data_IF_312825659881
#
_entry.id   IF_312825659881
#
_cell.length_a   1.000
_cell.length_b   1.000
_cell.length_c   1.000
_cell.angle_alpha   90.00
_cell.angle_beta   90.00
_cell.angle_gamma   90.00
#
_symmetry.space_group_name_H-M   'P 1'
#
loop_
_entity.id
_entity.type
_entity.pdbx_description
1 polymer ?
#
# COMPACT_ATOMS: atom_id res chain seq x y z
N UNK A 1 -26.11 8.48 -92.36
CA UNK A 1 -26.76 9.61 -91.13
C UNK A 1 -26.82 9.86 -89.93
N UNK A 2 -27.76 8.31 -89.79
CA UNK A 2 -28.61 8.18 -88.17
C UNK A 2 -27.26 7.05 -87.17
N UNK A 3 -26.42 6.45 -87.57
CA UNK A 3 -25.11 5.78 -86.42
C UNK A 3 -24.45 6.79 -86.03
N UNK A 4 -24.06 7.99 -86.88
CA UNK A 4 -23.87 9.21 -86.23
C UNK A 4 -24.14 9.75 -85.76
N UNK A 5 -25.35 10.10 -85.69
CA UNK A 5 -26.24 11.38 -84.43
C UNK A 5 -26.35 10.28 -83.64
N UNK A 6 -26.79 9.13 -83.50
CA UNK A 6 -26.46 7.78 -81.80
C UNK A 6 -25.38 7.73 -81.44
N UNK A 7 -24.37 7.92 -82.38
CA UNK A 7 -23.12 8.05 -81.28
C UNK A 7 -22.41 9.30 -80.77
N UNK A 8 -23.10 10.79 -81.69
CA UNK A 8 -23.13 11.68 -81.19
C UNK A 8 -24.08 11.93 -79.77
N UNK A 9 -25.11 11.63 -79.96
CA UNK A 9 -26.30 11.31 -78.56
C UNK A 9 -25.33 10.36 -77.33
N UNK A 10 -24.93 9.55 -77.77
CA UNK A 10 -24.06 8.69 -76.78
C UNK A 10 -22.71 9.59 -76.01
N UNK A 11 -22.49 9.74 -76.60
CA UNK A 11 -20.87 10.75 -76.18
C UNK A 11 -21.44 11.70 -75.43
N UNK A 12 -22.47 12.40 -75.98
CA UNK A 12 -22.99 13.79 -75.15
C UNK A 12 -23.87 13.03 -73.76
N UNK A 13 -24.65 11.95 -73.99
CA UNK A 13 -25.13 11.25 -72.81
C UNK A 13 -23.86 11.31 -71.40
N UNK A 14 -22.56 10.65 -71.97
CA UNK A 14 -21.57 10.08 -71.29
C UNK A 14 -20.88 11.41 -70.87
N UNK A 15 -20.74 12.34 -71.55
CA UNK A 15 -19.77 13.36 -70.95
C UNK A 15 -20.75 13.88 -69.81
N UNK A 16 -22.51 14.57 -69.92
CA UNK A 16 -23.55 14.79 -69.21
C UNK A 16 -23.36 13.47 -67.66
N UNK A 17 -22.98 12.28 -67.51
CA UNK A 17 -23.41 10.93 -66.76
C UNK A 17 -21.92 11.72 -66.12
N UNK A 18 -20.84 12.07 -66.50
CA UNK A 18 -19.47 11.76 -65.87
C UNK A 18 -19.27 13.46 -65.49
N UNK A 19 -20.14 14.11 -66.66
CA UNK A 19 -20.10 15.70 -65.68
C UNK A 19 -20.75 15.56 -63.90
N UNK A 20 -22.18 15.20 -64.03
CA UNK A 20 -23.29 14.79 -63.18
C UNK A 20 -22.34 14.23 -61.60
N UNK A 21 -21.58 13.17 -61.89
CA UNK A 21 -20.88 12.16 -61.37
C UNK A 21 -19.44 13.07 -60.79
N UNK A 22 -18.77 14.08 -61.46
CA UNK A 22 -18.02 14.80 -61.41
C UNK A 22 -18.42 16.12 -60.11
N UNK A 23 -19.80 16.88 -60.67
CA UNK A 23 -20.60 17.70 -59.29
C UNK A 23 -20.67 17.10 -58.56
N UNK A 24 -21.54 15.92 -58.47
CA UNK A 24 -22.12 14.89 -57.06
C UNK A 24 -20.74 15.08 -56.55
N UNK A 25 -19.89 14.70 -56.87
CA UNK A 25 -18.70 14.07 -56.07
C UNK A 25 -17.99 15.00 -55.41
N UNK A 26 -17.88 16.59 -56.24
CA UNK A 26 -17.62 17.68 -56.08
C UNK A 26 -18.32 18.31 -54.46
N UNK A 27 -19.59 18.19 -54.73
CA UNK A 27 -20.51 18.72 -53.38
C UNK A 27 -20.58 17.68 -52.56
N UNK A 28 -20.33 16.25 -52.21
CA UNK A 28 -20.43 15.18 -51.36
C UNK A 28 -19.15 15.44 -50.42
N UNK A 29 -18.21 15.61 -51.28
CA UNK A 29 -16.64 15.82 -50.53
C UNK A 29 -16.41 17.22 -49.83
N UNK A 30 -17.36 18.16 -50.17
CA UNK A 30 -17.51 20.10 -49.79
C UNK A 30 -18.47 19.61 -48.52
N UNK A 31 -19.85 18.75 -48.89
CA UNK A 31 -20.45 19.19 -47.79
C UNK A 31 -21.34 17.96 -47.11
N UNK A 32 -21.78 18.25 -45.96
CA UNK A 32 -22.18 16.92 -45.39
C UNK A 32 -23.15 16.41 -45.63
N UNK A 33 -23.27 14.82 -45.46
CA UNK A 33 -24.56 13.79 -46.31
C UNK A 33 -26.04 14.36 -45.44
N UNK A 34 -26.68 14.83 -46.63
CA UNK A 34 -27.90 15.02 -45.58
C UNK A 34 -28.71 14.90 -44.33
N UNK A 35 -28.62 13.12 -43.82
CA UNK A 35 -29.02 12.85 -42.17
C UNK A 35 -27.89 13.11 -41.28
N UNK A 36 -26.95 13.75 -41.83
CA UNK A 36 -25.71 13.86 -40.73
C UNK A 36 -26.08 14.99 -39.42
N UNK A 37 -25.65 14.55 -38.21
CA UNK A 37 -25.62 15.39 -37.22
C UNK A 37 -24.05 15.26 -36.21
N UNK A 38 -24.07 16.44 -36.04
CA UNK A 38 -22.76 16.45 -34.65
C UNK A 38 -23.24 16.78 -33.48
N UNK A 39 -23.05 15.79 -32.49
CA UNK A 39 -23.89 16.19 -30.98
C UNK A 39 -25.31 16.60 -31.23
N UNK A 40 -25.69 15.94 -32.06
CA UNK A 40 -27.13 16.32 -32.28
C UNK A 40 -27.41 17.36 -33.11
N UNK A 41 -26.78 18.27 -33.61
CA UNK A 41 -27.09 19.36 -34.36
C UNK A 41 -26.68 18.91 -35.87
N UNK A 42 -28.02 19.34 -36.16
CA UNK A 42 -28.38 19.20 -37.67
C UNK A 42 -27.35 19.42 -38.63
N UNK A 43 -26.07 19.49 -39.27
CA UNK A 43 -25.23 19.55 -39.99
C UNK A 43 -25.41 18.88 -41.70
N UNK A 44 -26.06 18.31 -41.74
CA UNK A 44 -26.34 17.77 -42.96
C UNK A 44 -26.57 18.69 -44.63
N UNK A 45 -25.98 18.90 -45.79
CA UNK A 45 -25.85 19.60 -46.44
C UNK A 45 -25.04 21.03 -46.52
N UNK A 46 -24.61 21.19 -45.07
CA UNK A 46 -23.53 22.49 -44.61
C UNK A 46 -22.12 22.04 -44.80
N UNK A 47 -21.25 22.97 -46.04
CA UNK A 47 -19.95 22.89 -45.78
C UNK A 47 -19.23 22.80 -44.03
N UNK A 48 -17.95 22.15 -44.53
CA UNK A 48 -17.31 22.72 -42.54
C UNK A 48 -17.27 23.62 -42.07
N UNK A 49 -17.15 24.67 -42.45
CA UNK A 49 -17.31 25.94 -42.09
C UNK A 49 -18.43 26.31 -42.05
N UNK A 50 -19.97 26.05 -42.28
CA UNK A 50 -20.95 26.31 -41.84
C UNK A 50 -21.34 25.54 -40.72
N UNK A 51 -21.29 24.06 -40.90
CA UNK A 51 -21.24 23.26 -39.56
C UNK A 51 -20.40 23.81 -38.45
N UNK A 52 -19.66 24.05 -38.62
CA UNK A 52 -19.14 24.83 -37.18
C UNK A 52 -19.43 26.21 -36.75
N UNK A 53 -19.78 26.86 -37.70
CA UNK A 53 -20.54 28.33 -37.39
C UNK A 53 -21.95 28.30 -36.85
N UNK A 54 -22.15 27.05 -37.24
CA UNK A 54 -23.96 26.52 -36.52
C UNK A 54 -23.56 26.15 -35.35
N UNK A 55 -22.76 25.41 -35.27
CA UNK A 55 -22.23 24.75 -33.90
C UNK A 55 -21.27 25.61 -32.45
N UNK A 56 -20.87 26.43 -32.99
CA UNK A 56 -20.32 27.48 -32.93
C UNK A 56 -21.53 28.37 -31.65
N UNK A 57 -22.59 28.38 -32.72
CA UNK A 57 -23.60 29.18 -31.94
C UNK A 57 -24.87 28.76 -31.07
N UNK A 58 -24.10 27.62 -31.34
CA UNK A 58 -25.70 26.71 -30.36
C UNK A 58 -25.58 27.66 -28.66
N UNK A 59 -26.18 27.09 -27.82
CA UNK A 59 -26.55 26.89 -26.49
C UNK A 59 -26.64 25.58 -26.01
N UNK A 60 -26.35 24.98 -24.83
CA UNK A 60 -26.56 24.10 -24.59
C UNK A 60 -27.22 24.28 -23.19
N UNK A 61 -29.06 23.39 -22.70
CA UNK A 61 -29.59 23.58 -21.65
C UNK A 61 -28.91 23.19 -20.84
N UNK A 62 -27.88 21.82 -21.13
CA UNK A 62 -27.51 21.37 -19.94
C UNK A 62 -28.41 20.23 -18.76
N UNK A 63 -30.02 20.48 -19.53
CA UNK A 63 -30.83 19.80 -19.18
C UNK A 63 -30.13 18.12 -18.78
N UNK A 64 -30.67 17.26 -17.55
CA UNK A 64 -30.55 15.82 -18.01
C UNK A 64 -32.06 15.01 -17.60
N UNK A 65 -32.00 14.20 -18.33
CA UNK A 65 -33.56 13.38 -18.43
C UNK A 65 -32.50 11.73 -18.32
N UNK A 66 -33.58 11.27 -17.24
CA UNK A 66 -33.56 9.67 -17.23
C UNK A 66 -34.72 9.21 -17.95
N UNK A 67 -35.01 8.27 -18.54
CA UNK A 67 -36.07 6.93 -19.30
C UNK A 67 -37.19 8.29 -19.75
N UNK A 68 -36.85 9.84 -20.34
CA UNK A 68 -37.34 10.38 -20.44
C UNK A 68 -38.20 11.79 -19.62
N UNK A 69 -37.77 11.42 -18.11
CA UNK A 69 -38.34 12.56 -17.28
C UNK A 69 -37.00 13.41 -16.94
N UNK A 70 -37.11 14.66 -16.86
CA UNK A 70 -35.91 15.62 -16.97
C UNK A 70 -35.85 15.04 -15.49
N UNK A 71 -34.51 15.14 -15.03
CA UNK A 71 -34.05 15.05 -13.53
C UNK A 71 -33.10 16.08 -12.62
N UNK A 72 -32.61 16.72 -13.56
CA UNK A 72 -31.36 18.11 -13.28
C UNK A 72 -32.31 19.06 -14.35
N UNK A 73 -32.25 20.28 -14.05
CA UNK A 73 -32.60 22.00 -14.97
C UNK A 73 -31.63 22.21 -14.76
N UNK A 74 -30.30 22.68 -15.30
CA UNK A 74 -29.06 22.98 -16.31
C UNK A 74 -28.95 24.14 -16.40
N UNK A 75 -28.50 25.64 -16.43
CA UNK A 75 -27.94 26.44 -16.64
C UNK A 75 -27.26 26.24 -17.75
N UNK A 76 -28.17 27.33 -19.05
CA UNK A 76 -27.51 27.69 -20.20
C UNK A 76 -26.44 27.39 -20.14
N UNK A 77 -24.99 27.20 -21.26
CA UNK A 77 -23.54 27.49 -21.24
C UNK A 77 -23.95 27.91 -22.85
N UNK A 78 -22.54 28.28 -23.73
CA UNK A 78 -21.92 27.94 -24.51
C UNK A 78 -22.04 26.91 -24.97
N UNK A 79 -21.68 26.66 -26.97
CA UNK A 79 -21.35 25.12 -26.76
C UNK A 79 -19.92 24.81 -26.34
N UNK A 80 -19.27 25.51 -26.41
CA UNK A 80 -17.92 25.48 -26.33
C UNK A 80 -16.87 25.07 -27.62
N UNK A 81 -17.22 25.38 -28.59
CA UNK A 81 -16.65 25.52 -29.92
C UNK A 81 -16.33 26.97 -30.00
N UNK A 82 -14.59 26.67 -30.68
CA UNK A 82 -13.60 27.70 -30.94
C UNK A 82 -13.45 27.43 -32.41
N UNK A 83 -12.59 28.35 -32.67
CA UNK A 83 -12.09 28.70 -33.95
C UNK A 83 -10.82 27.14 -33.81
N UNK A 84 -10.29 26.66 -32.71
CA UNK A 84 -10.01 25.57 -32.87
C UNK A 84 -10.68 24.31 -33.27
N UNK A 85 -11.70 24.12 -33.21
CA UNK A 85 -12.35 23.04 -33.61
C UNK A 85 -12.83 23.08 -35.21
N UNK A 86 -12.24 23.96 -35.85
CA UNK A 86 -12.73 23.49 -37.28
C UNK A 86 -12.21 22.96 -38.12
N UNK A 87 -10.75 22.56 -37.55
CA UNK A 87 -9.91 20.99 -37.77
C UNK A 87 -10.97 20.65 -37.90
N UNK A 88 -11.33 19.50 -36.56
CA UNK A 88 -12.05 18.29 -35.99
C UNK A 88 -13.04 18.49 -36.90
N UNK A 89 -14.00 19.56 -37.06
CA UNK A 89 -15.22 19.32 -38.22
C UNK A 89 -15.06 19.28 -39.16
N UNK A 90 -14.06 19.83 -39.86
CA UNK A 90 -13.08 19.50 -41.18
C UNK A 90 -13.06 17.90 -41.49
N UNK A 91 -12.32 17.23 -40.40
CA UNK A 91 -12.06 16.01 -40.01
C UNK A 91 -13.23 14.99 -40.08
N UNK A 92 -14.15 15.61 -39.69
CA UNK A 92 -15.60 14.66 -39.90
C UNK A 92 -16.29 14.67 -41.28
N UNK A 93 -16.08 16.14 -41.48
CA UNK A 93 -16.46 15.88 -43.10
C UNK A 93 -15.85 14.91 -44.14
N UNK A 94 -14.39 14.34 -43.91
CA UNK A 94 -13.86 13.84 -44.52
C UNK A 94 -13.94 12.41 -44.12
N UNK A 95 -14.19 11.93 -42.95
CA UNK A 95 -14.60 10.92 -42.72
C UNK A 95 -15.76 10.34 -42.85
N UNK A 96 -16.76 10.94 -43.35
CA UNK A 96 -18.01 10.44 -44.17
C UNK A 96 -17.94 10.83 -45.27
N UNK A 97 -17.33 11.36 -46.07
CA UNK A 97 -16.46 11.31 -47.70
C UNK A 97 -16.91 10.23 -48.04
N UNK A 98 -18.50 10.51 -49.22
CA UNK A 98 -19.01 9.39 -50.15
C UNK A 98 -19.04 10.04 -51.51
N UNK A 99 -18.71 9.26 -52.90
CA UNK A 99 -18.85 9.67 -53.88
C UNK A 99 -20.14 10.03 -54.19
N UNK A 100 -21.13 9.21 -53.63
CA UNK A 100 -22.61 9.28 -54.04
C UNK A 100 -23.57 10.22 -52.86
N UNK A 101 -24.59 10.37 -52.84
CA UNK A 101 -24.97 10.98 -51.60
C UNK A 101 -25.63 9.46 -50.96
N UNK A 102 -25.70 9.61 -49.53
CA UNK A 102 -25.61 8.92 -48.28
C UNK A 102 -26.88 9.44 -47.46
N UNK A 103 -28.43 8.52 -47.40
CA UNK A 103 -29.64 9.14 -46.77
C UNK A 103 -29.09 8.69 -45.76
N UNK A 104 -28.04 8.06 -45.24
CA UNK A 104 -27.71 6.67 -43.79
C UNK A 104 -27.81 8.11 -42.75
N UNK A 105 -28.73 7.88 -41.70
CA UNK A 105 -28.28 8.22 -40.49
C UNK A 105 -27.52 8.27 -39.23
N UNK A 106 -25.99 9.88 -39.12
CA UNK A 106 -24.90 9.32 -38.81
C UNK A 106 -24.91 10.58 -37.48
N UNK A 107 -25.03 10.18 -36.37
CA UNK A 107 -24.25 11.21 -34.87
C UNK A 107 -23.43 10.91 -34.85
N UNK A 108 -22.50 11.87 -34.79
CA UNK A 108 -20.97 12.19 -34.63
C UNK A 108 -20.76 12.71 -33.10
N UNK A 109 -19.72 12.06 -32.86
CA UNK A 109 -19.32 12.62 -31.30
C UNK A 109 -17.97 13.57 -31.86
N UNK A 110 -18.14 14.98 -30.94
CA UNK A 110 -17.45 15.87 -30.98
C UNK A 110 -17.10 16.31 -29.86
N UNK A 111 -16.09 16.15 -28.97
CA UNK A 111 -15.98 17.12 -27.77
C UNK A 111 -15.38 18.78 -28.04
N UNK A 112 -15.83 19.73 -27.96
CA UNK A 112 -15.55 20.73 -28.00
C UNK A 112 -14.23 21.38 -27.33
N UNK A 113 -13.23 22.03 -28.02
CA UNK A 113 -12.22 22.74 -26.84
C UNK A 113 -12.69 23.50 -25.55
N UNK A 114 -13.51 24.34 -25.51
CA UNK A 114 -13.96 24.92 -24.16
C UNK A 114 -14.88 24.20 -23.71
N UNK A 115 -15.09 23.14 -23.93
CA UNK A 115 -16.41 22.29 -22.99
C UNK A 115 -16.77 22.40 -21.59
N UNK A 116 -17.53 23.53 -20.94
CA UNK A 116 -17.93 23.46 -19.92
C UNK A 116 -18.45 22.58 -18.98
N UNK A 117 -18.03 22.28 -18.27
CA UNK A 117 -18.27 21.16 -17.15
C UNK A 117 -18.28 21.29 -15.74
N UNK A 118 -18.81 22.74 -15.48
CA UNK A 118 -18.94 23.27 -14.13
C UNK A 118 -20.13 22.48 -13.39
N UNK A 119 -21.06 22.17 -14.12
CA UNK A 119 -22.39 21.42 -13.43
C UNK A 119 -22.63 19.98 -13.49
N UNK A 120 -21.03 19.47 -13.73
CA UNK A 120 -20.93 17.73 -13.85
C UNK A 120 -20.83 17.59 -13.15
N UNK A 121 -20.75 17.59 -11.44
CA UNK A 121 -20.80 17.27 -10.18
C UNK A 121 -21.79 17.24 -9.88
N UNK A 122 -22.63 18.62 -10.29
CA UNK A 122 -24.64 18.46 -9.76
C UNK A 122 -25.06 17.62 -10.85
N UNK A 123 -25.18 17.40 -12.09
CA UNK A 123 -25.36 16.25 -13.10
C UNK A 123 -25.53 15.11 -12.11
N UNK A 124 -24.17 14.62 -11.89
CA UNK A 124 -24.07 13.45 -11.23
C UNK A 124 -24.89 13.04 -10.30
N UNK A 125 -24.82 14.35 -8.98
CA UNK A 125 -25.68 13.78 -8.01
C UNK A 125 -26.76 13.64 -8.12
N UNK A 126 -27.77 14.26 -9.21
CA UNK A 126 -28.61 14.36 -9.66
C UNK A 126 -29.27 12.76 -10.67
N UNK A 127 -28.25 12.57 -10.79
CA UNK A 127 -28.60 10.63 -11.58
C UNK A 127 -28.29 10.43 -10.37
N UNK A 128 -27.83 10.28 -9.21
CA UNK A 128 -27.46 9.19 -8.32
C UNK A 128 -29.07 9.61 -7.14
N UNK A 129 -29.52 9.90 -7.08
CA UNK A 129 -31.00 10.65 -6.14
C UNK A 129 -31.89 9.95 -7.07
N UNK A 130 -31.92 10.18 -8.40
CA UNK A 130 -32.75 9.71 -9.12
C UNK A 130 -33.05 8.00 -9.26
N UNK A 131 -31.79 7.76 -9.37
CA UNK A 131 -31.50 6.13 -9.49
C UNK A 131 -31.71 5.38 -8.21
N UNK A 132 -31.21 6.46 -7.34
CA UNK A 132 -31.42 5.71 -5.63
C UNK A 132 -33.12 5.50 -5.50
N UNK A 133 -33.89 6.09 -5.79
CA UNK A 133 -35.32 6.44 -5.95
C UNK A 133 -35.45 5.23 -6.47
N UNK A 134 -35.54 5.07 -8.17
CA UNK A 134 -35.74 4.00 -9.02
C UNK A 134 -35.05 2.81 -8.25
N UNK A 135 -34.69 2.37 -7.47
CA UNK A 135 -34.06 1.10 -7.18
C UNK A 135 -34.10 1.24 -5.61
N UNK A 136 -35.01 1.81 -4.79
CA UNK A 136 -35.93 1.57 -3.51
C UNK A 136 -36.59 0.00 -3.50
N UNK A 137 -36.84 -0.42 -4.00
CA UNK A 137 -37.33 -1.82 -4.49
C UNK A 137 -36.56 -2.78 -5.20
N UNK A 138 -35.81 -2.73 -5.79
CA UNK A 138 -34.92 -3.74 -6.47
C UNK A 138 -33.70 -4.48 -6.29
N UNK A 139 -33.48 -5.57 -6.83
CA UNK A 139 -32.22 -6.25 -6.56
C UNK A 139 -31.01 -6.43 -6.70
N UNK A 140 -29.54 -5.27 -6.72
CA UNK A 140 -28.27 -5.49 -7.13
C UNK A 140 -28.30 -7.05 -7.81
N UNK A 141 -27.86 -6.95 -8.95
CA UNK A 141 -27.15 -7.84 -9.81
C UNK A 141 -25.36 -8.77 -8.93
N UNK A 142 -25.16 -9.60 -8.77
CA UNK A 142 -24.32 -10.13 -8.03
C UNK A 142 -23.40 -10.81 -9.24
N UNK A 143 -21.97 -10.30 -9.86
CA UNK A 143 -21.19 -11.06 -10.34
C UNK A 143 -20.34 -12.11 -9.78
N UNK A 144 -19.91 -13.21 -11.02
CA UNK A 144 -19.32 -14.11 -10.68
C UNK A 144 -18.07 -13.90 -10.26
N UNK A 145 -17.66 -14.73 -9.33
CA UNK A 145 -16.12 -13.88 -9.02
C UNK A 145 -15.50 -15.42 -8.84
N UNK A 146 -13.90 -15.25 -8.86
CA UNK A 146 -13.08 -16.51 -8.71
C UNK A 146 -12.87 -16.04 -7.14
N UNK A 147 -12.61 -17.15 -6.25
CA UNK A 147 -12.16 -17.22 -5.17
C UNK A 147 -10.76 -18.19 -4.92
N UNK A 148 -9.70 -18.16 -4.49
CA UNK A 148 -9.06 -19.17 -4.23
C UNK A 148 -9.12 -19.02 -2.57
N UNK A 149 -9.40 -20.23 -2.20
CA UNK A 149 -9.38 -20.78 -0.90
C UNK A 149 -8.98 -22.36 -0.71
N UNK A 150 -8.07 -22.82 0.51
CA UNK A 150 -7.76 -24.39 0.68
C UNK A 150 -7.39 -24.48 -0.94
N UNK A 151 -6.25 -24.12 -1.18
CA UNK A 151 -5.42 -24.13 -2.30
C UNK A 151 -6.43 -24.92 -3.92
N UNK A 152 -7.48 -24.32 -3.85
CA UNK A 152 -8.49 -24.39 -4.44
C UNK A 152 -8.87 -22.88 -5.33
N UNK A 153 -9.06 -22.94 -6.62
CA UNK A 153 -9.94 -21.72 -7.72
C UNK A 153 -11.41 -22.08 -7.53
N UNK A 154 -12.17 -21.55 -6.91
CA UNK A 154 -13.45 -21.85 -7.22
C UNK A 154 -14.27 -20.38 -7.77
N UNK A 155 -15.08 -20.50 -8.27
CA UNK A 155 -16.01 -19.94 -9.10
C UNK A 155 -17.33 -19.48 -8.48
N UNK A 156 -17.84 -18.37 -8.04
CA UNK A 156 -18.91 -18.10 -6.98
C UNK A 156 -20.19 -17.96 -8.41
N UNK A 157 -21.12 -18.08 -7.76
CA UNK A 157 -22.23 -17.94 -9.01
C UNK A 157 -22.54 -16.62 -9.27
N UNK A 158 -23.07 -15.95 -10.40
CA UNK A 158 -23.46 -14.99 -10.33
C UNK A 158 -25.29 -14.76 -10.22
N UNK A 159 -25.67 -13.59 -9.41
CA UNK A 159 -27.73 -13.57 -9.14
C UNK A 159 -27.69 -12.46 -10.18
N UNK A 160 -28.71 -12.62 -11.31
CA UNK A 160 -29.65 -11.37 -11.70
C UNK A 160 -29.63 -10.51 -10.80
N UNK A 161 -29.98 -9.01 -11.04
CA UNK A 161 -31.04 -7.76 -10.54
C UNK A 161 -31.74 -7.68 -11.47
N UNK A 162 -32.34 -6.73 -10.64
CA UNK A 162 -32.97 -5.77 -11.23
C UNK A 162 -32.71 -4.25 -11.21
N UNK A 163 -32.25 -3.96 -9.98
CA UNK A 163 -31.34 -2.88 -9.46
C UNK A 163 -30.58 -1.78 -11.31
N UNK A 164 -30.83 -0.61 -10.98
CA UNK A 164 -30.23 0.20 -12.19
C UNK A 164 -29.03 0.28 -11.45
N UNK A 165 -27.97 0.67 -12.27
CA UNK A 165 -26.30 0.57 -12.26
C UNK A 165 -25.97 2.66 -12.32
N UNK A 166 -25.95 3.24 -11.21
CA UNK A 166 -25.68 4.93 -11.38
C UNK A 166 -24.60 4.82 -12.10
N UNK A 167 -23.32 4.15 -11.91
CA UNK A 167 -21.58 4.22 -12.47
C UNK A 167 -22.03 4.29 -13.91
N UNK A 168 -22.65 3.31 -14.44
CA UNK A 168 -22.94 3.25 -16.32
C UNK A 168 -23.72 4.37 -16.58
N UNK A 169 -24.71 5.09 -15.79
CA UNK A 169 -25.43 6.14 -16.35
C UNK A 169 -24.59 7.25 -15.99
N UNK A 170 -23.89 7.40 -15.24
CA UNK A 170 -22.94 8.34 -15.25
C UNK A 170 -21.60 8.49 -15.82
N UNK A 171 -21.15 7.46 -16.51
CA UNK A 171 -20.45 6.87 -17.73
C UNK A 171 -21.15 7.32 -18.95
N UNK A 172 -22.51 7.32 -19.14
CA UNK A 172 -22.96 7.81 -20.36
C UNK A 172 -22.97 8.92 -20.08
N UNK A 173 -23.45 9.67 -19.14
CA UNK A 173 -23.21 11.21 -19.26
C UNK A 173 -22.50 11.57 -19.77
N UNK A 174 -20.67 11.50 -19.45
CA UNK A 174 -20.00 11.85 -19.91
C UNK A 174 -19.56 11.80 -21.48
N UNK A 175 -20.21 10.69 -22.14
CA UNK A 175 -20.05 10.91 -23.75
C UNK A 175 -21.31 11.75 -24.22
N UNK A 176 -22.10 12.42 -23.24
CA UNK A 176 -23.05 13.33 -23.39
C UNK A 176 -22.73 14.67 -23.52
N UNK A 177 -22.02 15.02 -22.89
CA UNK A 177 -21.44 16.37 -22.24
C UNK A 177 -21.94 17.56 -23.45
N UNK A 178 -20.98 17.23 -24.46
CA UNK A 178 -21.61 18.34 -25.66
C UNK A 178 -22.87 18.54 -26.62
N UNK A 179 -23.97 17.39 -26.04
CA UNK A 179 -24.86 17.21 -26.67
C UNK A 179 -25.91 18.98 -25.61
N UNK A 180 -27.12 19.37 -26.54
CA UNK A 180 -27.69 20.52 -26.12
C UNK A 180 -28.38 20.45 -24.38
N UNK A 181 -29.21 18.59 -24.55
CA UNK A 181 -29.63 18.38 -23.61
C UNK A 181 -29.20 16.59 -23.83
N UNK A 182 -29.43 15.94 -22.28
CA UNK A 182 -28.27 14.91 -21.98
C UNK A 182 -29.94 13.65 -22.07
N UNK A 183 -29.75 12.76 -22.72
CA UNK A 183 -30.75 11.79 -22.51
C UNK A 183 -30.25 10.35 -22.06
N UNK A 184 -30.31 10.14 -21.40
CA UNK A 184 -30.15 8.69 -20.17
C UNK A 184 -30.96 7.97 -20.11
N UNK A 185 -30.58 6.58 -20.38
CA UNK A 185 -31.12 5.82 -20.16
C UNK A 185 -30.85 4.42 -19.49
N UNK A 186 -31.66 4.62 -17.93
CA UNK A 186 -31.31 3.24 -16.77
C UNK A 186 -31.57 2.25 -17.45
N UNK A 187 -30.33 1.31 -17.41
CA UNK A 187 -30.80 -0.28 -18.25
C UNK A 187 -30.25 -1.55 -16.56
N UNK A 188 -30.81 -2.04 -16.58
CA UNK A 188 -30.38 -3.39 -15.41
C UNK A 188 -28.99 -3.83 -16.04
N UNK A 189 -28.12 -4.41 -15.25
CA UNK A 189 -27.08 -4.88 -15.18
C UNK A 189 -27.11 -6.10 -15.37
N UNK A 190 -26.69 -6.82 -16.44
CA UNK A 190 -26.67 -8.03 -16.70
C UNK A 190 -24.99 -8.89 -15.78
N UNK A 191 -25.08 -9.52 -14.97
CA UNK A 191 -24.28 -9.75 -14.14
C UNK A 191 -22.89 -10.41 -14.90
N UNK A 192 -21.71 -10.10 -14.44
CA UNK A 192 -20.58 -10.99 -15.31
C UNK A 192 -20.55 -12.73 -14.77
N UNK A 193 -20.78 -13.59 -16.09
CA UNK A 193 -20.81 -15.29 -15.46
C UNK A 193 -19.39 -16.07 -15.46
N UNK A 194 -19.08 -17.09 -14.87
CA UNK A 194 -18.02 -17.61 -15.08
C UNK A 194 -17.12 -17.64 -16.64
N UNK A 195 -18.08 -17.71 -17.37
CA UNK A 195 -17.20 -17.67 -18.61
C UNK A 195 -16.90 -16.14 -19.28
N UNK A 196 -17.43 -15.24 -18.22
CA UNK A 196 -16.63 -13.33 -18.73
C UNK A 196 -15.15 -13.57 -19.17
N UNK A 197 -14.90 -13.04 -19.76
CA UNK A 197 -13.14 -12.49 -20.21
C UNK A 197 -12.83 -12.15 -18.53
N UNK A 198 -13.24 -11.44 -17.77
CA UNK A 198 -12.62 -10.53 -16.67
C UNK A 198 -12.59 -11.62 -15.95
N UNK A 199 -13.61 -12.89 -15.65
CA UNK A 199 -13.72 -14.16 -14.57
C UNK A 199 -12.59 -14.67 -14.76
N UNK A 200 -12.36 -15.20 -16.04
CA UNK A 200 -10.93 -16.31 -16.36
C UNK A 200 -9.68 -15.29 -16.11
N UNK A 201 -9.90 -14.02 -16.19
CA UNK A 201 -8.69 -13.67 -15.72
C UNK A 201 -8.41 -13.52 -14.21
N UNK A 202 -9.56 -13.50 -13.78
CA UNK A 202 -9.19 -13.82 -12.32
C UNK A 202 -9.14 -15.24 -11.61
N UNK A 203 -9.30 -16.14 -12.71
CA UNK A 203 -9.10 -17.51 -12.56
C UNK A 203 -7.72 -17.83 -12.83
N UNK A 204 -7.56 -17.38 -13.94
CA UNK A 204 -5.79 -17.45 -14.50
C UNK A 204 -5.32 -16.81 -13.37
N UNK A 205 -5.08 -15.81 -12.82
CA UNK A 205 -4.60 -14.90 -12.02
C UNK A 205 -4.36 -15.63 -10.95
N UNK A 206 -5.57 -16.04 -9.97
CA UNK A 206 -5.36 -16.72 -8.56
C UNK A 206 -4.92 -18.42 -8.85
N UNK A 207 -5.05 -19.09 -10.11
CA UNK A 207 -4.59 -20.07 -10.31
C UNK A 207 -2.81 -19.85 -10.04
N UNK A 208 -2.10 -18.93 -10.37
CA UNK A 208 -0.92 -19.05 -10.15
C UNK A 208 -0.27 -19.09 -8.54
N UNK A 209 -1.12 -18.69 -7.39
CA UNK A 209 -1.03 -18.75 -6.10
C UNK A 209 -1.00 -20.39 -6.06
N UNK A 210 -1.79 -21.26 -6.74
CA UNK A 210 -1.65 -22.75 -5.92
C UNK A 210 -0.69 -23.49 -5.93
N UNK A 211 -0.18 -24.21 -5.02
CA UNK A 211 0.59 -25.16 -5.26
C UNK A 211 2.18 -24.36 -4.45
N UNK A 212 2.17 -23.22 -4.19
CA UNK A 212 3.36 -22.59 -3.99
C UNK A 212 3.95 -22.70 -2.93
N UNK A 213 5.45 -22.92 -2.86
CA UNK A 213 6.19 -23.44 -1.60
C UNK A 213 7.30 -22.28 -1.44
N UNK A 214 7.32 -21.83 -0.33
CA UNK A 214 8.65 -20.72 0.00
C UNK A 214 9.83 -20.95 1.13
N UNK A 215 10.84 -21.45 1.51
CA UNK A 215 11.31 -21.28 1.97
C UNK A 215 12.15 -20.53 2.99
N UNK A 216 11.03 -19.83 4.26
CA UNK A 216 11.22 -18.85 4.81
C UNK A 216 13.00 -19.32 6.20
N UNK A 217 13.32 -18.43 5.87
CA UNK A 217 15.18 -18.74 7.01
C UNK A 217 15.12 -17.80 8.29
N UNK A 218 14.84 -18.20 9.19
CA UNK A 218 15.20 -17.35 10.37
C UNK A 218 16.48 -17.93 11.20
N UNK A 219 17.37 -17.24 10.89
CA UNK A 219 18.69 -17.69 11.55
C UNK A 219 19.09 -18.83 10.57
N UNK A 220 19.41 -20.41 11.54
CA UNK A 220 20.12 -21.20 11.23
C UNK A 220 18.77 -22.49 11.04
N UNK A 221 17.53 -22.31 10.69
CA UNK A 221 16.37 -23.00 10.35
C UNK A 221 15.53 -22.39 9.55
N UNK A 222 14.94 -23.11 8.77
CA UNK A 222 14.42 -23.09 7.63
C UNK A 222 12.71 -23.26 8.11
N UNK A 223 11.85 -22.75 7.45
CA UNK A 223 10.73 -23.11 8.18
C UNK A 223 9.62 -23.10 6.07
N UNK A 224 9.52 -24.37 5.83
CA UNK A 224 8.88 -24.43 4.35
C UNK A 224 7.54 -23.87 4.81
N UNK A 225 7.01 -22.82 3.79
CA UNK A 225 5.56 -22.08 4.14
C UNK A 225 4.73 -23.37 2.74
N UNK A 226 3.73 -22.99 2.59
CA UNK A 226 3.02 -23.64 1.22
C UNK A 226 1.84 -22.54 1.09
N UNK A 227 1.43 -22.42 0.35
CA UNK A 227 0.12 -21.38 -0.54
C UNK A 227 -0.50 -21.06 1.07
N UNK A 228 -1.18 -22.26 1.38
CA UNK A 228 -2.77 -22.39 2.36
C UNK A 228 -1.75 -21.85 3.97
N UNK A 229 -0.38 -21.98 4.47
CA UNK A 229 -0.42 -21.42 5.70
C UNK A 229 0.34 -19.86 5.45
N UNK A 230 0.34 -19.62 4.32
CA UNK A 230 0.32 -18.07 4.06
C UNK A 230 -0.94 -16.52 3.68
N UNK A 231 -2.00 -17.55 2.95
CA UNK A 231 -3.23 -17.19 2.35
C UNK A 231 -4.32 -17.90 2.94
N UNK A 232 -5.07 -17.46 3.81
CA UNK A 232 -6.24 -18.01 3.83
C UNK A 232 -7.09 -18.09 2.76
N UNK A 233 -7.32 -16.79 2.35
CA UNK A 233 -8.31 -16.46 0.63
C UNK A 233 -7.98 -15.50 0.25
N UNK A 234 -7.83 -15.83 -1.57
CA UNK A 234 -7.52 -14.44 -1.86
C UNK A 234 -8.61 -14.49 -3.22
N UNK A 235 -8.62 -13.35 -3.73
CA UNK A 235 -9.46 -12.59 -4.40
C UNK A 235 -8.66 -12.03 -5.77
N UNK A 236 -8.95 -11.80 -7.03
CA UNK A 236 -8.17 -10.62 -7.94
C UNK A 236 -9.42 -10.02 -8.99
N UNK A 237 -9.33 -8.97 -8.50
CA UNK A 237 -10.00 -7.82 -9.13
C UNK A 237 -9.53 -6.61 -9.53
N UNK A 238 -9.78 -5.62 -10.72
CA UNK A 238 -9.51 -4.95 -11.17
C UNK A 238 -7.91 -4.73 -11.47
N UNK A 239 -6.89 -6.30 -11.77
CA UNK A 239 -5.87 -6.29 -12.26
C UNK A 239 -4.80 -5.75 -10.32
N UNK A 240 -5.71 -5.96 -9.41
CA UNK A 240 -5.04 -6.54 -7.95
C UNK A 240 -5.09 -7.16 -7.15
N UNK A 241 -4.77 -8.54 -6.84
CA UNK A 241 -4.63 -9.23 -5.51
C UNK A 241 -5.22 -8.29 -3.93
N UNK A 242 -6.45 -9.24 -3.67
CA UNK A 242 -6.74 -8.72 -2.30
C UNK A 242 -6.42 -10.12 -1.74
N UNK A 243 -5.47 -9.77 -0.58
CA UNK A 243 -5.76 -11.05 0.42
C UNK A 243 -5.89 -11.24 1.83
N UNK A 244 -6.42 -12.38 2.50
CA UNK A 244 -6.64 -12.81 3.68
C UNK A 244 -5.48 -13.67 4.31
N UNK A 245 -5.19 -12.83 5.24
CA UNK A 245 -3.61 -13.75 5.56
C UNK A 245 -3.32 -14.27 7.06
N UNK A 246 -4.71 -14.31 7.58
CA UNK A 246 -4.86 -14.86 9.24
C UNK A 246 -4.17 -16.26 9.46
N UNK A 247 -3.78 -17.13 8.03
CA UNK A 247 -3.23 -18.11 8.50
C UNK A 247 -1.65 -17.90 8.57
N UNK A 248 -0.92 -17.29 7.78
CA UNK A 248 0.45 -16.30 8.18
C UNK A 248 0.43 -15.90 9.57
N UNK A 249 -0.48 -15.27 10.12
CA UNK A 249 -0.52 -14.88 11.71
C UNK A 249 0.24 -15.92 12.44
N UNK A 250 -1.17 -16.91 12.49
CA UNK A 250 -0.24 -17.85 13.29
C UNK A 250 0.90 -18.72 13.33
N UNK A 251 1.38 -19.32 11.72
CA UNK A 251 2.66 -19.64 11.41
C UNK A 251 3.40 -18.70 11.80
N UNK A 252 3.55 -17.06 11.90
CA UNK A 252 4.40 -16.64 12.31
C UNK A 252 4.62 -16.93 14.01
N UNK A 253 3.45 -16.71 14.74
CA UNK A 253 3.49 -16.95 16.16
C UNK A 253 3.82 -18.25 16.39
N UNK A 254 3.93 -18.94 15.96
CA UNK A 254 4.70 -20.36 16.21
C UNK A 254 5.91 -20.15 15.72
N UNK A 255 7.00 -19.48 14.89
CA UNK A 255 7.99 -19.50 14.73
C UNK A 255 8.51 -18.10 15.68
N UNK A 256 7.45 -17.41 16.29
CA UNK A 256 8.24 -16.53 17.16
C UNK A 256 7.73 -17.38 18.49
N UNK A 257 7.25 -18.09 19.12
CA UNK A 257 7.37 -18.82 20.26
C UNK A 257 8.47 -19.88 19.97
N UNK A 258 9.24 -20.45 18.95
CA UNK A 258 10.10 -21.13 19.02
C UNK A 258 11.46 -20.54 18.73
N UNK A 259 11.24 -19.48 18.09
CA UNK A 259 12.80 -18.83 17.89
C UNK A 259 13.42 -17.71 18.46
N UNK A 260 12.39 -16.88 18.82
CA UNK A 260 12.71 -15.70 19.15
C UNK A 260 13.13 -15.18 20.24
N UNK A 261 14.03 -14.59 20.70
CA UNK A 261 14.94 -14.05 22.26
C UNK A 261 13.79 -12.82 22.85
N UNK A 262 13.44 -12.10 22.01
CA UNK A 262 12.72 -10.61 22.95
C UNK A 262 11.94 -10.95 23.71
N UNK A 263 11.80 -10.53 25.37
CA UNK A 263 10.83 -10.94 26.26
C UNK A 263 10.96 -12.55 26.43
N UNK A 264 12.44 -13.27 26.55
CA UNK A 264 12.31 -14.55 27.00
C UNK A 264 13.51 -15.07 27.96
N UNK A 265 13.64 -15.63 28.85
CA UNK A 265 14.96 -16.38 29.74
C UNK A 265 15.82 -17.15 29.21
N UNK A 266 17.00 -17.04 29.03
CA UNK A 266 18.05 -17.52 28.91
C UNK A 266 18.73 -18.22 29.56
N UNK A 267 19.39 -19.15 29.39
CA UNK A 267 19.80 -20.52 29.86
C UNK A 267 21.74 -19.78 29.83
N UNK A 268 22.08 -19.14 31.46
CA UNK A 268 23.42 -18.36 31.14
C UNK A 268 24.39 -19.16 32.18
N UNK A 269 25.64 -19.49 31.75
CA UNK A 269 26.46 -19.80 32.49
C UNK A 269 27.47 -18.77 33.09
N UNK A 270 27.12 -18.13 34.30
CA UNK A 270 27.67 -17.24 35.41
C UNK A 270 29.65 -17.16 35.29
N UNK A 271 30.09 -16.07 35.50
CA UNK A 271 31.31 -16.42 36.00
C UNK A 271 31.88 -17.27 36.53
N UNK A 272 31.06 -17.50 37.86
CA UNK A 272 31.10 -18.67 39.33
C UNK A 272 30.98 -19.97 38.50
N UNK A 273 30.82 -19.86 37.36
CA UNK A 273 30.00 -21.50 36.73
C UNK A 273 29.06 -21.99 36.68
N UNK A 274 27.83 -21.12 37.43
CA UNK A 274 27.01 -21.90 37.74
C UNK A 274 25.92 -21.27 36.17
N UNK A 275 25.18 -22.80 36.05
CA UNK A 275 24.52 -22.22 35.13
C UNK A 275 22.90 -21.50 36.08
N UNK A 276 22.32 -20.82 35.19
CA UNK A 276 21.45 -19.65 35.53
C UNK A 276 20.05 -19.89 34.65
N UNK A 277 19.34 -19.40 35.11
CA UNK A 277 17.43 -19.13 33.89
C UNK A 277 17.71 -17.48 34.44
N UNK A 278 18.12 -16.18 33.50
CA UNK A 278 17.46 -15.36 33.64
C UNK A 278 16.22 -14.73 33.74
N UNK A 279 16.13 -14.00 34.40
CA UNK A 279 14.54 -13.22 34.24
C UNK A 279 14.16 -12.78 32.57
N UNK A 280 12.61 -12.93 32.88
CA UNK A 280 12.21 -12.78 30.87
C UNK A 280 12.54 -10.99 30.87
N UNK A 281 12.83 -10.09 31.75
CA UNK A 281 12.53 -8.99 31.64
C UNK A 281 14.24 -8.66 30.70
N UNK A 282 13.75 -7.88 29.61
CA UNK A 282 15.30 -7.15 29.09
C UNK A 282 15.01 -6.80 27.82
N UNK A 283 15.66 -5.68 27.26
CA UNK A 283 15.47 -5.13 26.17
C UNK A 283 16.23 -5.79 25.15
N UNK A 284 17.30 -6.91 25.50
CA UNK A 284 17.90 -8.21 24.42
C UNK A 284 17.34 -9.11 23.99
N UNK A 285 17.21 -8.69 22.63
CA UNK A 285 16.59 -9.96 21.62
C UNK A 285 15.52 -9.12 20.67
N UNK A 286 15.53 -10.51 19.58
CA UNK A 286 14.38 -9.96 18.46
C UNK A 286 13.12 -11.12 18.29
N UNK A 287 12.34 -10.57 17.66
CA UNK A 287 10.91 -10.96 17.36
C UNK A 287 10.60 -11.05 15.81
N UNK A 288 9.85 -11.68 15.06
CA UNK A 288 9.50 -11.64 13.49
C UNK A 288 8.31 -10.60 13.66
N UNK A 289 8.08 -8.98 12.97
CA UNK A 289 7.17 -8.67 12.30
C UNK A 289 6.45 -9.53 11.84
N UNK A 290 4.84 -9.49 12.48
CA UNK A 290 3.68 -10.31 11.15
C UNK A 290 3.51 -9.35 10.27
N UNK A 291 3.80 -8.03 10.60
CA UNK A 291 3.00 -7.40 9.07
C UNK A 291 4.64 -7.11 8.00
N UNK A 292 5.86 -7.12 8.86
CA UNK A 292 6.82 -7.27 7.64
C UNK A 292 6.96 -8.33 6.85
N UNK A 293 7.08 -9.58 7.64
CA UNK A 293 6.95 -11.34 7.23
C UNK A 293 5.70 -11.40 6.49
N UNK A 294 4.93 -10.36 6.27
CA UNK A 294 3.53 -10.76 5.36
C UNK A 294 3.96 -10.05 4.41
N UNK A 295 4.45 -8.61 4.16
CA UNK A 295 4.98 -8.38 2.70
C UNK A 295 6.04 -9.01 2.58
N UNK A 296 6.68 -9.58 3.07
CA UNK A 296 8.10 -10.38 2.28
C UNK A 296 7.45 -11.45 1.90
N UNK A 297 6.56 -12.40 2.25
CA UNK A 297 6.65 -13.69 1.69
C UNK A 297 5.48 -13.43 0.82
N UNK A 298 4.48 -12.58 0.74
CA UNK A 298 3.53 -12.07 -0.28
C UNK A 298 4.22 -11.48 -1.44
N UNK A 299 5.27 -11.19 -1.21
CA UNK A 299 6.28 -10.40 -2.34
C UNK A 299 7.12 -11.53 -3.16
N UNK A 300 7.45 -12.72 -2.26
CA UNK A 300 8.04 -13.31 -2.65
C UNK A 300 7.36 -14.38 -3.70
N UNK A 301 5.90 -14.80 -2.34
CA UNK A 301 5.34 -15.80 -3.33
C UNK A 301 4.77 -15.24 -5.01
N UNK A 302 4.31 -13.69 -5.26
CA UNK A 302 3.91 -13.22 -6.47
C UNK A 302 5.18 -13.44 -7.31
N UNK A 303 6.82 -12.94 -6.83
CA UNK A 303 7.20 -12.95 -7.66
C UNK A 303 7.90 -14.18 -7.86
N UNK A 304 7.60 -15.49 -7.38
CA UNK A 304 8.15 -16.92 -7.53
C UNK A 304 9.41 -17.07 -6.81
N UNK A 305 9.51 -16.49 -5.90
CA UNK A 305 10.85 -16.65 -5.30
C UNK A 305 10.71 -17.81 -4.21
N UNK A 306 11.44 -18.69 -4.28
CA UNK A 306 11.10 -19.91 -3.43
C UNK A 306 11.97 -20.15 -2.21
N UNK A 307 13.15 -18.83 -1.48
CA UNK A 307 13.14 -18.71 -0.49
C UNK A 307 13.85 -17.26 0.14
N UNK A 308 13.35 -16.51 1.58
CA UNK A 308 14.05 -15.22 1.57
C UNK A 308 13.99 -15.52 2.97
N UNK A 309 14.64 -14.85 3.47
CA UNK A 309 15.38 -14.33 5.01
C UNK A 309 14.67 -13.51 5.54
N UNK A 310 14.10 -13.87 7.02
CA UNK A 310 13.47 -13.34 8.11
C UNK A 310 14.47 -12.01 8.35
N UNK A 311 15.79 -11.67 8.51
CA UNK A 311 16.42 -10.74 8.53
C UNK A 311 16.14 -9.25 8.64
N UNK A 312 15.04 -9.17 7.95
CA UNK A 312 14.45 -7.69 7.05
C UNK A 312 13.63 -7.65 8.18
N UNK A 313 12.99 -8.81 8.56
CA UNK A 313 11.30 -8.81 9.14
C UNK A 313 11.45 -8.87 10.65
N UNK A 314 12.54 -8.65 11.39
CA UNK A 314 12.83 -8.53 12.82
C UNK A 314 12.68 -7.67 13.32
N UNK A 315 12.35 -7.64 14.95
CA UNK A 315 12.70 -6.18 15.16
C UNK A 315 12.39 -6.24 16.59
N UNK A 316 13.09 -5.40 17.65
CA UNK A 316 13.52 -5.36 18.65
C UNK A 316 12.87 -4.01 19.38
N UNK A 317 13.44 -3.82 20.76
CA UNK A 317 12.26 -2.71 21.39
C UNK A 317 13.93 -1.31 22.16
N UNK A 318 13.36 -0.38 22.23
CA UNK A 318 14.67 0.44 23.11
C UNK A 318 15.42 1.33 21.86
N UNK A 319 16.33 1.61 22.04
CA UNK A 319 17.11 2.41 20.84
C UNK A 319 17.71 1.34 19.65
N UNK A 320 17.76 -0.01 19.68
CA UNK A 320 17.91 -0.39 18.39
C UNK A 320 16.68 -1.43 18.12
N UNK A 321 15.75 -0.76 16.56
CA UNK A 321 14.18 -1.06 16.53
C UNK A 321 14.55 -2.51 15.74
N UNK A 322 15.92 -2.89 15.30
CA UNK A 322 16.02 -3.51 13.93
C UNK A 322 16.28 -5.08 14.85
N UNK A 323 16.35 -5.40 16.05
CA UNK A 323 16.34 -6.30 17.30
C UNK A 323 17.88 -6.77 17.59
N UNK A 324 18.29 -6.17 18.56
CA UNK A 324 20.02 -7.23 19.22
C UNK A 324 19.72 -8.48 18.93
N UNK A 325 21.21 -9.46 18.64
CA UNK A 325 21.07 -10.38 18.76
C UNK A 325 20.89 -11.79 17.76
N UNK A 326 19.65 -11.35 16.65
CA UNK A 326 19.73 -11.44 15.47
C UNK A 326 20.75 -12.28 14.82
N UNK A 327 21.11 -13.47 14.47
CA UNK A 327 21.87 -14.77 14.08
C UNK A 327 23.04 -14.94 15.03
N UNK A 328 22.71 -14.37 16.59
CA UNK A 328 23.89 -15.23 17.94
C UNK A 328 23.01 -16.37 18.36
N UNK A 329 24.17 -17.49 17.75
CA UNK A 329 23.86 -19.06 18.02
C UNK A 329 24.44 -19.28 19.61
N UNK A 330 25.78 -18.83 19.66
CA UNK A 330 26.84 -19.22 20.69
C UNK A 330 26.27 -18.73 22.27
N UNK A 331 26.41 -19.25 23.25
CA UNK A 331 25.72 -18.94 24.86
C UNK A 331 24.26 -19.01 25.15
N UNK A 332 23.93 -19.91 24.21
CA UNK A 332 21.99 -19.74 24.19
C UNK A 332 21.53 -18.23 23.62
N UNK A 333 21.99 -17.93 22.50
CA UNK A 333 21.76 -16.44 21.75
C UNK A 333 22.38 -15.07 22.48
N UNK A 334 23.16 -14.74 23.48
CA UNK A 334 23.67 -14.35 24.16
C UNK A 334 24.52 -13.68 23.44
N UNK A 335 25.83 -14.87 22.57
CA UNK A 335 26.87 -14.26 22.06
C UNK A 335 27.90 -14.76 23.07
N UNK A 336 29.35 -14.78 22.60
CA UNK A 336 30.89 -14.54 23.90
C UNK A 336 31.39 -13.40 23.82
N UNK A 337 30.70 -12.36 23.22
CA UNK A 337 30.86 -11.15 23.74
C UNK A 337 29.76 -10.43 24.95
N UNK A 338 30.22 -10.06 25.85
CA UNK A 338 29.07 -9.16 26.81
C UNK A 338 29.23 -8.80 27.91
N UNK A 339 28.74 -7.88 28.96
CA UNK A 339 28.72 -7.74 30.00
C UNK A 339 27.80 -8.45 31.04
N UNK A 340 28.23 -8.66 32.14
CA UNK A 340 27.85 -9.73 33.22
C UNK A 340 27.66 -8.89 34.34
N UNK A 341 26.58 -8.59 35.26
CA UNK A 341 26.27 -7.98 36.44
C UNK A 341 25.90 -9.03 37.39
N UNK A 342 26.78 -9.56 38.42
CA UNK A 342 25.99 -10.25 39.74
C UNK A 342 25.45 -8.92 40.80
N UNK A 343 24.66 -8.78 41.14
CA UNK A 343 23.97 -8.26 42.36
C UNK A 343 24.43 -8.47 43.78
N UNK A 344 24.42 -9.97 43.92
CA UNK A 344 24.79 -10.46 45.17
C UNK A 344 26.38 -10.32 45.87
N UNK A 345 27.16 -10.17 44.07
CA UNK A 345 28.67 -10.73 44.60
C UNK A 345 29.18 -9.35 44.17
N UNK A 346 28.04 -7.93 43.42
CA UNK A 346 28.11 -6.33 43.60
C UNK A 346 29.90 -6.38 42.88
N UNK A 347 29.82 -7.18 41.75
CA UNK A 347 31.00 -7.27 40.54
C UNK A 347 30.15 -6.97 39.31
N UNK A 348 30.87 -6.34 38.19
CA UNK A 348 30.47 -6.78 36.75
C UNK A 348 31.88 -7.73 36.11
N UNK A 349 31.61 -8.40 35.42
CA UNK A 349 32.51 -9.31 34.25
C UNK A 349 32.24 -8.72 32.73
N UNK A 350 33.49 -8.07 32.13
CA UNK A 350 33.18 -8.09 30.61
C UNK A 350 34.01 -8.63 29.90
N UNK A 351 33.33 -9.63 28.79
CA UNK A 351 33.90 -10.59 27.89
C UNK A 351 33.82 -10.14 26.35
N UNK A 352 34.92 -10.37 25.53
CA UNK A 352 35.54 -10.06 24.48
C UNK A 352 35.71 -11.40 23.84
N UNK A 353 35.06 -11.96 22.95
CA UNK A 353 35.40 -13.13 22.19
C UNK A 353 35.58 -14.36 23.34
N UNK A 354 34.32 -14.81 24.12
CA UNK A 354 34.51 -15.70 25.15
C UNK A 354 36.13 -15.17 26.22
N UNK A 355 36.77 -14.45 26.47
CA UNK A 355 37.90 -14.00 27.28
C UNK A 355 37.43 -13.03 27.85
N UNK A 356 38.10 -13.39 29.27
CA UNK A 356 37.68 -12.20 30.08
C UNK A 356 38.40 -10.99 30.20
N UNK A 357 38.11 -9.91 29.48
CA UNK A 357 39.14 -8.46 29.62
C UNK A 357 39.20 -7.66 30.33
N UNK A 358 37.97 -7.30 31.34
CA UNK A 358 37.73 -6.61 32.46
C UNK A 358 36.82 -6.95 33.86
N UNK A 359 37.01 -6.83 34.92
CA UNK A 359 36.46 -7.09 35.87
C UNK A 359 36.74 -5.87 37.02
N UNK A 360 35.40 -5.48 38.04
CA UNK A 360 35.16 -4.43 38.14
C UNK A 360 34.40 -4.55 39.30
N UNK A 361 34.39 -3.89 40.82
CA UNK A 361 33.51 -3.89 41.64
C UNK A 361 32.56 -2.92 41.23
N UNK A 362 31.28 -2.81 41.91
CA UNK A 362 30.18 -2.22 41.37
C UNK A 362 29.61 -2.26 42.20
N UNK A 363 28.47 -0.87 42.89
CA UNK A 363 27.86 -0.76 43.46
C UNK A 363 26.69 -0.50 42.43
N UNK A 364 25.20 -1.71 42.64
CA UNK A 364 23.95 -1.65 41.99
C UNK A 364 23.19 -1.10 42.50
N UNK A 365 21.55 -0.97 42.09
CA UNK A 365 20.51 -0.24 42.79
C UNK A 365 20.50 -0.57 44.05
N UNK A 366 19.89 0.51 45.02
CA UNK A 366 18.90 0.31 46.28
C UNK A 366 17.78 -0.17 46.95
N UNK A 367 18.02 -1.40 47.33
CA UNK A 367 17.27 -2.46 47.63
C UNK A 367 16.43 -1.85 48.25
N UNK A 368 16.76 -1.74 49.42
CA UNK A 368 15.49 -0.98 50.70
C UNK A 368 14.77 0.22 50.36
N UNK A 369 15.13 0.95 49.41
CA UNK A 369 14.37 1.93 48.17
C UNK A 369 13.36 1.47 47.13
N UNK A 370 13.22 0.46 46.66
CA UNK A 370 12.94 -0.75 45.46
C UNK A 370 13.89 0.29 44.28
N UNK A 371 14.79 0.47 44.15
CA UNK A 371 15.48 1.71 42.86
C UNK A 371 16.60 0.17 42.65
N UNK A 372 16.12 -1.27 42.80
CA UNK A 372 16.81 -2.24 42.57
C UNK A 372 17.62 -1.84 40.54
N UNK A 373 18.51 -2.31 40.79
CA UNK A 373 19.06 -2.77 39.04
C UNK A 373 18.28 -3.78 38.54
N UNK A 374 17.55 -3.60 37.30
CA UNK A 374 16.53 -4.17 36.56
C UNK A 374 17.42 -5.98 36.25
N UNK A 375 16.78 -7.14 37.18
CA UNK A 375 17.42 -8.14 36.69
C UNK A 375 17.01 -8.69 35.25
N UNK A 376 17.70 -9.55 34.07
CA UNK A 376 17.14 -9.99 32.99
C UNK A 376 18.26 -9.49 31.93
N UNK A 377 18.08 -9.78 31.02
CA UNK A 377 19.27 -9.41 29.51
C UNK A 377 18.60 -8.31 28.70
N UNK A 378 19.80 -7.54 28.77
CA UNK A 378 19.48 -5.25 28.30
C UNK A 378 20.60 -5.75 27.49
N UNK A 379 20.90 -4.53 26.15
CA UNK A 379 22.37 -4.20 25.94
C UNK A 379 22.32 -2.88 25.93
N UNK A 380 23.72 -2.64 25.15
CA UNK A 380 24.40 -1.06 25.89
C UNK A 380 23.42 -0.29 24.63
N UNK A 381 22.58 0.90 24.75
CA UNK A 381 21.93 1.48 24.00
C UNK A 381 23.05 2.45 23.36
N UNK A 382 23.67 2.99 23.91
CA UNK A 382 24.76 4.05 23.73
C UNK A 382 25.71 4.44 24.65
N UNK A 383 26.75 4.82 23.89
CA UNK A 383 28.28 5.09 25.00
C UNK A 383 28.08 7.06 24.69
N UNK A 384 28.40 7.72 26.23
CA UNK A 384 28.70 8.71 25.85
C UNK A 384 29.95 9.22 27.12
N UNK A 385 30.52 10.60 26.80
CA UNK A 385 31.42 10.68 27.82
C UNK A 385 31.27 11.99 27.89
N UNK A 386 31.99 12.29 29.87
CA UNK A 386 31.51 13.86 30.17
C UNK A 386 29.84 14.11 30.28
N UNK A 387 29.15 13.49 30.66
CA UNK A 387 27.74 13.94 30.54
C UNK A 387 27.69 14.06 31.92
N UNK A 388 25.78 15.02 32.42
CA UNK A 388 25.54 15.39 33.55
C UNK A 388 24.39 13.76 33.80
N UNK A 389 24.27 13.32 34.89
CA UNK A 389 23.19 12.30 34.85
C UNK A 389 21.94 12.98 35.95
N UNK A 390 20.78 13.22 35.30
CA UNK A 390 19.76 13.87 36.11
C UNK A 390 18.72 13.04 36.71
N UNK A 391 18.25 13.67 37.54
CA UNK A 391 17.07 12.57 37.90
C UNK A 391 16.18 13.06 39.56
N UNK A 392 15.30 12.39 39.60
CA UNK A 392 15.02 12.27 41.18
C UNK A 392 15.10 11.40 42.11
N UNK A 393 16.27 11.72 43.16
CA UNK A 393 16.88 10.19 44.01
C UNK A 393 15.59 9.77 45.07
N UNK A 394 15.81 8.65 45.73
CA UNK A 394 15.23 7.79 46.69
C UNK A 394 14.28 9.02 47.36
N UNK A 395 15.15 10.14 48.29
CA UNK A 395 14.66 11.33 48.92
C UNK A 395 13.49 12.20 48.38
N UNK A 396 12.87 12.07 47.21
CA UNK A 396 12.49 12.78 46.27
C UNK A 396 12.89 14.39 45.61
N UNK A 397 14.30 14.03 45.97
CA UNK A 397 15.00 15.24 45.48
C UNK A 397 15.58 15.28 44.35
N UNK A 398 15.69 16.02 43.30
CA UNK A 398 16.37 16.58 41.93
C UNK A 398 17.88 16.02 42.36
N UNK A 399 18.28 15.42 41.34
CA UNK A 399 20.16 15.58 41.67
C UNK A 399 20.75 15.92 39.72
N UNK A 400 22.19 16.15 40.10
CA UNK A 400 22.71 16.42 39.08
C UNK A 400 24.33 16.01 38.99
N UNK A 401 24.61 14.57 38.49
CA UNK A 401 25.92 13.89 38.74
C UNK A 401 26.45 14.07 37.40
N UNK A 402 27.68 14.57 37.46
CA UNK A 402 28.28 14.62 36.46
C UNK A 402 29.51 13.70 35.89
N UNK A 403 29.38 13.02 35.01
CA UNK A 403 29.95 11.42 34.94
C UNK A 403 31.00 11.37 33.66
N UNK A 404 31.93 10.82 34.22
CA UNK A 404 32.73 10.87 32.53
C UNK A 404 32.54 9.80 31.37
N UNK A 405 32.14 8.72 32.24
CA UNK A 405 31.72 7.44 30.68
C UNK A 405 30.29 7.20 31.56
N UNK A 406 29.44 7.35 30.65
CA UNK A 406 28.07 6.49 30.85
C UNK A 406 27.80 5.84 29.48
N UNK A 407 27.07 4.41 29.83
CA UNK A 407 26.84 3.60 29.36
C UNK A 407 25.31 3.12 29.18
N UNK A 408 24.68 3.84 29.11
CA UNK A 408 23.29 2.78 29.44
C UNK A 408 22.53 1.84 29.08
N UNK A 409 21.85 1.08 29.35
CA UNK A 409 21.42 -0.16 29.20
C UNK A 409 20.14 -0.33 29.16
N UNK A 410 18.92 0.51 29.77
CA UNK A 410 17.70 0.76 30.08
C UNK A 410 16.87 2.03 29.63
N UNK A 411 16.16 2.01 29.21
CA UNK A 411 15.33 3.18 28.62
C UNK A 411 14.61 4.55 30.09
N UNK A 412 14.92 3.22 30.97
CA UNK A 412 14.90 4.03 32.35
C UNK A 412 15.34 4.49 32.53
N UNK A 413 16.65 4.50 32.34
CA UNK A 413 18.07 5.51 32.66
C UNK A 413 19.03 4.77 33.44
N UNK A 414 19.04 3.07 33.42
CA UNK A 414 20.19 2.94 34.23
C UNK A 414 21.24 2.15 33.13
N UNK A 415 22.15 2.41 33.82
CA UNK A 415 23.62 2.19 33.14
C UNK A 415 24.89 1.95 33.71
N UNK A 416 26.16 1.91 33.10
CA UNK A 416 27.54 1.74 33.93
C UNK A 416 27.80 3.02 33.07
N UNK A 417 28.46 3.50 35.22
CA UNK A 417 28.77 4.88 35.04
C UNK A 417 30.12 5.06 36.33
N UNK A 418 31.06 5.89 36.14
CA UNK A 418 31.97 6.15 37.00
C UNK A 418 31.08 6.91 38.27
N UNK A 419 31.87 6.60 39.84
CA UNK A 419 30.78 7.75 40.58
C UNK A 419 32.09 8.09 41.76
N UNK A 420 32.33 8.98 41.13
CA UNK A 420 33.84 9.78 41.96
C UNK A 420 33.23 10.14 43.48
N UNK A 421 31.89 10.11 44.09
CA UNK A 421 31.59 10.48 45.09
C UNK A 421 30.60 9.53 45.78
N UNK A 422 31.20 7.71 45.53
CA UNK A 422 30.88 6.82 46.44
C UNK A 422 31.96 6.54 47.15
N UNK A 423 31.88 6.34 48.71
CA UNK A 423 33.23 6.05 49.70
C UNK A 423 33.01 4.37 49.82
N UNK A 424 31.59 3.74 49.70
CA UNK A 424 30.88 2.69 50.48
C UNK A 424 31.16 1.97 49.25
N UNK A 425 31.82 0.82 49.16
CA UNK A 425 32.18 -0.13 47.82
C UNK A 425 32.24 -1.44 48.51
N UNK A 426 31.38 -1.47 49.60
CA UNK A 426 31.08 -3.36 50.20
C UNK A 426 30.44 -3.82 49.24
N UNK A 427 30.42 -5.17 49.48
CA UNK A 427 29.58 -6.39 48.72
C UNK A 427 27.92 -6.18 49.25
N UNK A 428 27.64 -5.25 50.29
CA UNK A 428 26.38 -5.07 50.79
C UNK A 428 25.49 -3.79 50.21
N UNK A 429 26.89 -2.52 50.30
CA UNK A 429 26.20 -1.56 49.91
C UNK A 429 25.21 -1.69 48.99
N UNK A 430 24.70 -2.28 48.37
CA UNK A 430 23.62 -2.23 47.49
C UNK A 430 22.22 -2.32 48.13
N UNK A 431 22.38 -2.97 49.65
CA UNK A 431 20.86 -3.05 50.40
C UNK A 431 20.70 -1.65 50.98
N UNK A 432 21.39 -1.33 51.44
CA UNK A 432 20.64 0.54 52.12
C UNK A 432 21.33 1.85 51.84
N UNK A 433 22.63 1.50 50.59
CA UNK A 433 23.26 2.37 50.27
C UNK A 433 23.61 2.32 49.00
N UNK A 434 23.15 1.98 48.12
CA UNK A 434 23.15 1.53 46.79
C UNK A 434 22.93 2.69 46.04
N UNK A 435 23.06 2.70 44.34
CA UNK A 435 22.46 3.76 43.18
C UNK A 435 21.09 3.69 42.97
N UNK A 436 20.39 4.79 42.43
CA UNK A 436 19.26 5.20 41.72
C UNK A 436 18.85 3.39 40.66
N UNK A 437 19.29 2.71 40.78
CA UNK A 437 19.49 1.38 39.61
C UNK A 437 20.13 1.72 38.87
N UNK A 438 21.41 2.57 38.75
CA UNK A 438 22.52 2.29 37.57
C UNK A 438 23.73 1.39 38.64
N UNK A 439 24.22 1.17 37.61
CA UNK A 439 25.63 0.18 37.97
C UNK A 439 26.96 1.25 38.61
N UNK A 440 27.16 1.65 39.86
CA UNK A 440 28.35 2.66 39.56
C UNK A 440 29.50 1.83 39.59
N UNK A 441 30.54 2.64 39.10
CA UNK A 441 32.27 1.86 39.21
C UNK A 441 32.89 2.81 39.74
N UNK A 442 34.23 2.38 40.44
CA UNK A 442 35.36 3.05 40.87
C UNK A 442 35.58 3.44 39.45
N UNK A 443 36.25 5.47 39.69
CA UNK A 443 36.97 6.37 38.82
C UNK A 443 37.69 5.40 37.68
N UNK A 444 38.45 4.50 38.37
CA UNK A 444 39.99 3.96 37.86
C UNK A 444 39.65 2.75 36.96
N UNK A 445 38.52 2.01 37.38
CA UNK A 445 37.51 1.32 36.53
C UNK A 445 36.81 1.14 35.29
N UNK A 446 36.07 2.40 35.14
CA UNK A 446 35.11 3.16 34.49
C UNK A 446 35.78 2.99 32.98
N UNK A 447 37.10 3.70 33.22
CA UNK A 447 37.71 3.93 31.55
C UNK A 447 37.76 2.30 30.78
N UNK A 448 38.12 1.57 31.50
CA UNK A 448 38.29 0.25 30.62
C UNK A 448 37.06 -0.33 30.59
N UNK A 449 35.91 -0.72 31.67
CA UNK A 449 35.05 -1.31 31.39
C UNK A 449 33.96 -0.29 29.80
N UNK A 450 33.95 0.69 30.26
CA UNK A 450 33.58 1.69 29.23
C UNK A 450 34.02 1.15 27.99
N UNK A 451 35.68 1.27 27.59
CA UNK A 451 36.45 1.21 26.07
C UNK A 451 35.91 -0.32 25.97
N UNK A 452 35.97 -1.14 26.56
CA UNK A 452 35.71 -2.89 26.58
C UNK A 452 34.47 -2.76 26.09
N UNK A 453 33.49 -1.97 26.53
CA UNK A 453 32.02 -2.29 26.11
C UNK A 453 31.54 -1.43 24.65
N UNK A 454 30.51 -2.14 24.18
CA UNK A 454 29.95 -1.55 22.43
C UNK A 454 29.13 -1.65 22.62
N UNK A 455 27.87 -0.97 21.73
CA UNK A 455 26.86 -0.56 21.48
C UNK A 455 25.80 -2.02 20.67
N UNK A 456 24.95 -2.22 21.05
CA UNK A 456 24.34 -3.56 21.26
C UNK A 456 24.65 -4.65 22.15
N UNK A 457 25.83 -4.82 22.87
CA UNK A 457 26.87 -5.69 23.23
C UNK A 457 25.37 -5.94 24.53
N UNK A 458 25.53 -7.04 24.74
CA UNK A 458 24.06 -8.12 26.11
C UNK A 458 25.01 -7.35 26.83
N UNK A 459 24.00 -7.59 27.78
CA UNK A 459 24.00 -7.22 29.15
C UNK A 459 22.74 -7.75 30.39
N UNK A 460 24.16 -9.02 31.03
CA UNK A 460 23.03 -9.69 31.60
C UNK A 460 22.97 -9.25 33.22
N UNK A 461 21.92 -9.10 34.09
CA UNK A 461 22.20 -8.84 35.20
C UNK A 461 21.13 -9.81 35.98
N UNK A 462 22.01 -10.52 37.26
CA UNK A 462 20.96 -11.52 37.98
C UNK A 462 21.70 -11.15 39.25
#
# INVERSE_FOLDING_TARGET
MEKTQKLIWRALAAVAVIGGLGASGYYHHSHFNKNVTINGVKVGGLTSEAAYQKLASQKRSNDVYLNGKKIYEGTSTSSGYTSADKAKVTKVLKEQATILPSAKKTNYKLTPSELDTSQLSAMKKAIKVAVDKLNQNRVMAVDAKAVWKDNKVTVTSPKKGTAYYTSKIQAELSNQLAADSIQLTAKVKTPLTKNSAAVKKEVAALKKLSNKKITYKVENKSYTLTSDDIITKATYQNGQYQFDTAALDQEITKINKAQSTLGKSFKFKTHAGNTITTSAQGSYGWRISTTKATKTLMDALLKGTTSVSAKADVYGIGYNTGGVGYGTTSNNGIGDTYAEVSISAQTAWFYKDGKLVCSARVVTGKQSSGDDTPTGVYYIMYKQRNTTLRGIGDTGKAYASPVSYWAPFTESGCGFHDASWRTDWSTTAYVNNGSNGCVNMHTYDAPNAFNDLSVDEPVVIY
#
